data_IF_575458307325
#
_entry.id   IF_575458307325
#
_cell.length_a   1.000
_cell.length_b   1.000
_cell.length_c   1.000
_cell.angle_alpha   90.00
_cell.angle_beta   90.00
_cell.angle_gamma   90.00
#
_symmetry.space_group_name_H-M   'P 1'
#
loop_
_entity.id
_entity.type
_entity.pdbx_description
1 polymer ?
#
# COMPACT_ATOMS: atom_id res chain seq x y z
N UNK A 1 -6.16 -37.57 -14.86
CA UNK A 1 -5.24 -36.39 -14.49
C UNK A 1 -3.87 -36.76 -15.20
N UNK A 2 -3.94 -38.13 -15.99
CA UNK A 2 -2.39 -39.46 -15.80
C UNK A 2 -2.22 -38.61 -17.58
N UNK A 3 -2.99 -38.16 -18.04
CA UNK A 3 -2.66 -37.17 -19.56
C UNK A 3 -1.29 -36.07 -19.10
N UNK A 4 -1.89 -35.01 -17.89
CA UNK A 4 -0.86 -34.08 -17.63
C UNK A 4 0.73 -34.68 -17.71
N UNK A 5 0.93 -36.01 -16.83
CA UNK A 5 1.76 -36.05 -16.27
C UNK A 5 2.72 -37.44 -17.55
N UNK A 6 2.14 -37.53 -18.70
CA UNK A 6 2.51 -38.39 -19.63
C UNK A 6 3.01 -37.59 -20.98
N UNK A 7 2.36 -36.25 -20.57
CA UNK A 7 2.69 -35.26 -21.84
C UNK A 7 4.02 -34.89 -21.44
N UNK A 8 4.63 -34.26 -22.15
CA UNK A 8 6.43 -33.60 -22.55
C UNK A 8 5.82 -32.59 -23.11
N UNK A 9 6.21 -31.45 -21.81
CA UNK A 9 5.77 -30.35 -22.24
C UNK A 9 6.86 -29.63 -22.69
N UNK A 10 6.74 -28.67 -24.03
CA UNK A 10 7.99 -28.22 -24.17
C UNK A 10 8.27 -27.03 -23.38
N UNK A 11 7.31 -26.07 -22.81
CA UNK A 11 6.96 -25.23 -21.92
C UNK A 11 6.09 -25.29 -20.97
N UNK A 12 6.62 -25.26 -19.26
CA UNK A 12 5.53 -25.18 -18.23
C UNK A 12 5.58 -22.98 -17.71
N UNK A 13 4.51 -22.84 -17.91
CA UNK A 13 4.39 -21.18 -17.38
C UNK A 13 3.71 -21.28 -15.74
N UNK A 14 4.47 -21.12 -14.32
CA UNK A 14 3.96 -21.19 -13.38
C UNK A 14 3.88 -19.21 -13.10
N UNK A 15 2.64 -19.05 -12.74
CA UNK A 15 2.12 -17.93 -12.34
C UNK A 15 2.31 -17.64 -10.93
N UNK A 16 2.32 -16.19 -10.43
CA UNK A 16 2.68 -16.10 -8.94
C UNK A 16 3.56 -17.24 -8.46
N UNK A 17 4.76 -17.08 -9.14
CA UNK A 17 5.97 -18.45 -8.76
C UNK A 17 6.18 -18.35 -6.94
N UNK A 18 6.36 -16.89 -6.35
CA UNK A 18 6.84 -16.73 -5.06
C UNK A 18 5.79 -17.04 -3.88
N UNK A 19 4.58 -17.51 -4.80
CA UNK A 19 3.32 -17.65 -3.64
C UNK A 19 2.83 -19.18 -4.22
N UNK A 20 2.86 -19.81 -2.69
CA UNK A 20 2.11 -21.59 -2.78
C UNK A 20 3.07 -22.73 -3.78
N UNK A 21 4.19 -22.33 -4.74
CA UNK A 21 4.68 -23.27 -5.35
C UNK A 21 6.00 -23.79 -4.31
N UNK A 22 5.98 -23.35 -3.25
CA UNK A 22 7.10 -24.24 -2.59
C UNK A 22 6.32 -24.65 -1.18
N UNK A 23 5.18 -25.54 -1.12
CA UNK A 23 3.96 -26.53 -0.83
C UNK A 23 4.60 -27.74 -1.15
N UNK A 24 4.43 -28.87 -0.86
CA UNK A 24 5.00 -29.88 -0.70
C UNK A 24 4.12 -30.47 -1.75
N UNK A 25 2.90 -30.53 -2.21
CA UNK A 25 1.95 -30.57 -3.45
C UNK A 25 2.64 -30.02 -4.60
N UNK A 26 2.66 -28.62 -4.58
CA UNK A 26 3.27 -27.75 -6.00
C UNK A 26 4.53 -29.01 -6.32
N UNK A 27 5.21 -28.67 -5.12
CA UNK A 27 6.77 -29.65 -5.55
C UNK A 27 6.45 -30.77 -5.77
N UNK A 28 5.51 -31.76 -5.77
CA UNK A 28 5.37 -32.96 -6.07
C UNK A 28 4.87 -33.17 -7.50
N UNK A 29 4.25 -31.79 -7.57
CA UNK A 29 3.46 -32.19 -9.37
C UNK A 29 4.76 -31.29 -10.30
N UNK A 30 5.56 -30.32 -9.42
CA UNK A 30 6.54 -30.30 -11.05
C UNK A 30 7.53 -31.00 -10.72
N UNK A 31 8.02 -31.46 -9.88
CA UNK A 31 8.75 -33.32 -9.78
C UNK A 31 8.39 -34.02 -10.89
N UNK A 32 6.86 -34.75 -11.34
CA UNK A 32 6.54 -35.50 -12.11
C UNK A 32 5.73 -34.80 -13.12
N UNK A 33 5.78 -33.71 -13.62
CA UNK A 33 6.05 -33.21 -14.99
C UNK A 33 7.50 -33.30 -15.95
N UNK A 34 7.27 -33.49 -16.81
CA UNK A 34 8.03 -34.04 -17.88
C UNK A 34 8.10 -32.75 -18.87
N UNK A 35 9.11 -31.58 -19.05
CA UNK A 35 9.20 -30.56 -19.42
C UNK A 35 10.39 -30.01 -19.64
N UNK A 36 10.57 -29.35 -21.04
CA UNK A 36 12.21 -29.03 -21.66
C UNK A 36 12.27 -27.35 -21.16
N UNK A 37 11.21 -26.51 -20.72
CA UNK A 37 11.08 -25.20 -20.07
C UNK A 37 10.30 -24.55 -19.61
N UNK A 38 10.87 -24.07 -18.13
CA UNK A 38 9.78 -23.39 -17.14
C UNK A 38 9.88 -22.04 -17.21
N UNK A 39 8.96 -21.48 -17.66
CA UNK A 39 9.08 -19.74 -17.23
C UNK A 39 8.27 -19.18 -15.80
N UNK A 40 8.78 -18.54 -14.54
CA UNK A 40 8.43 -17.99 -13.38
C UNK A 40 7.98 -17.11 -13.91
N UNK A 41 6.50 -16.27 -13.36
CA UNK A 41 6.56 -15.16 -13.52
C UNK A 41 6.26 -14.79 -11.86
N UNK A 42 6.21 -13.14 -11.58
CA UNK A 42 6.11 -13.14 -10.20
C UNK A 42 6.26 -11.81 -10.17
N UNK A 43 5.32 -11.13 -9.77
CA UNK A 43 5.24 -9.90 -9.12
C UNK A 43 5.91 -9.16 -7.78
N UNK A 44 6.47 -10.28 -7.17
CA UNK A 44 7.02 -10.05 -6.14
C UNK A 44 8.56 -10.95 -5.87
N UNK A 45 9.60 -11.18 -7.05
CA UNK A 45 10.43 -12.24 -6.90
C UNK A 45 11.47 -11.98 -6.04
N UNK A 46 11.28 -11.35 -4.80
CA UNK A 46 12.17 -11.42 -3.36
C UNK A 46 12.65 -12.65 -3.50
N UNK A 47 11.80 -13.77 -3.20
CA UNK A 47 12.26 -14.90 -2.54
C UNK A 47 12.60 -16.12 -3.94
N UNK A 48 12.74 -15.78 -5.37
CA UNK A 48 12.52 -16.42 -6.24
C UNK A 48 14.43 -16.40 -6.47
N UNK A 49 14.97 -14.88 -6.57
CA UNK A 49 15.90 -14.67 -6.77
C UNK A 49 17.15 -15.64 -6.42
N UNK A 50 17.29 -16.20 -4.81
CA UNK A 50 17.99 -16.70 -4.37
C UNK A 50 17.82 -18.18 -5.07
N UNK A 51 17.21 -18.84 -5.99
CA UNK A 51 16.62 -19.95 -6.42
C UNK A 51 17.35 -20.13 -8.38
N UNK A 52 17.95 -19.18 -8.54
CA UNK A 52 18.27 -18.75 -9.85
C UNK A 52 19.91 -17.99 -9.80
N UNK A 53 20.82 -19.14 -10.23
CA UNK A 53 22.41 -18.47 -10.42
C UNK A 53 22.82 -18.03 -11.20
N UNK A 54 22.37 -18.10 -12.63
CA UNK A 54 22.60 -16.85 -13.43
C UNK A 54 21.79 -16.04 -14.10
N UNK A 55 22.54 -15.07 -13.64
CA UNK A 55 21.42 -13.11 -14.70
C UNK A 55 20.81 -13.70 -15.44
N UNK A 56 21.36 -13.90 -16.59
CA UNK A 56 21.16 -14.52 -17.57
C UNK A 56 19.47 -15.29 -17.76
N UNK A 57 19.49 -16.15 -16.51
CA UNK A 57 17.93 -16.83 -16.56
C UNK A 57 17.24 -15.53 -15.88
N UNK A 58 17.31 -14.24 -15.81
CA UNK A 58 16.46 -13.40 -14.97
C UNK A 58 16.23 -12.48 -16.01
N UNK A 59 14.33 -12.42 -16.05
CA UNK A 59 14.12 -11.29 -16.87
C UNK A 59 13.60 -10.29 -16.25
N UNK A 60 13.59 -9.03 -16.31
CA UNK A 60 13.09 -8.24 -15.45
C UNK A 60 11.98 -7.12 -16.73
N UNK A 61 11.03 -7.24 -16.58
CA UNK A 61 9.95 -5.84 -17.01
C UNK A 61 8.85 -5.27 -16.04
N UNK A 62 9.83 -4.06 -15.10
CA UNK A 62 9.22 -3.43 -13.87
C UNK A 62 8.19 -2.75 -14.78
N UNK A 63 7.73 -1.62 -13.52
CA UNK A 63 6.58 -0.38 -14.06
C UNK A 63 7.19 0.73 -14.61
N UNK A 64 8.57 1.11 -14.43
CA UNK A 64 9.10 2.17 -15.30
C UNK A 64 9.46 1.41 -16.60
N UNK A 65 10.14 0.20 -16.67
CA UNK A 65 10.06 0.25 -18.57
C UNK A 65 8.32 0.02 -19.23
N UNK A 66 7.31 -0.62 -18.34
CA UNK A 66 5.88 -0.24 -18.74
C UNK A 66 5.27 0.76 -18.90
N UNK A 67 5.77 1.97 -18.26
CA UNK A 67 5.39 3.12 -18.42
C UNK A 67 6.25 3.95 -19.65
N UNK A 68 7.07 3.67 -19.98
CA UNK A 68 8.37 3.57 -21.04
C UNK A 68 7.79 3.17 -22.26
N UNK A 69 7.66 1.53 -22.37
CA UNK A 69 6.47 1.14 -23.20
C UNK A 69 5.42 1.83 -23.50
N UNK A 70 4.32 2.71 -22.83
CA UNK A 70 3.35 2.88 -22.72
C UNK A 70 3.25 4.27 -23.35
N UNK A 71 4.32 5.21 -23.19
CA UNK A 71 4.86 6.81 -23.94
C UNK A 71 5.62 6.38 -25.28
N UNK A 72 6.18 5.28 -25.75
CA UNK A 72 6.69 5.28 -26.88
C UNK A 72 5.79 4.25 -27.71
N UNK A 73 4.87 3.72 -27.44
CA UNK A 73 4.04 2.67 -28.43
C UNK A 73 3.53 3.09 -29.79
N UNK A 74 3.19 4.73 -29.27
CA UNK A 74 2.65 4.68 -31.13
C UNK A 74 3.75 5.43 -31.88
N UNK A 75 5.01 5.27 -31.90
CA UNK A 75 6.62 6.00 -32.48
C UNK A 75 6.69 4.44 -32.90
N UNK A 76 6.90 3.31 -32.33
CA UNK A 76 7.48 2.25 -32.38
C UNK A 76 6.43 0.92 -33.18
N UNK A 77 4.96 1.18 -32.83
CA UNK A 77 3.96 0.36 -33.15
C UNK A 77 2.70 1.03 -33.80
N UNK A 78 3.03 1.69 -34.87
CA UNK A 78 2.11 2.94 -35.49
C UNK A 78 1.02 1.88 -36.20
N UNK A 79 -0.76 2.71 -35.34
CA UNK A 79 -1.91 1.70 -36.00
C UNK A 79 -2.09 0.56 -35.46
N UNK A 80 -1.21 0.40 -34.20
CA UNK A 80 -1.71 -0.89 -32.92
C UNK A 80 -2.08 0.05 -32.14
N UNK A 81 -3.41 -0.92 -31.37
CA UNK A 81 -3.72 -0.49 -30.22
C UNK A 81 -2.60 -0.59 -28.85
N UNK A 82 -2.28 0.58 -28.24
CA UNK A 82 -1.35 0.21 -27.20
C UNK A 82 -1.74 -0.60 -25.68
N UNK A 83 -1.38 -2.03 -25.66
CA UNK A 83 -2.00 -2.95 -24.47
C UNK A 83 -1.58 -2.14 -23.43
N UNK A 84 -0.77 -1.45 -23.23
CA UNK A 84 -0.24 -0.10 -21.68
C UNK A 84 -1.33 0.71 -21.48
N UNK A 85 -2.24 1.60 -22.50
CA UNK A 85 -2.76 2.89 -22.39
C UNK A 85 -3.55 2.97 -21.15
N UNK A 86 -4.38 1.56 -20.28
CA UNK A 86 -4.94 1.50 -18.92
C UNK A 86 -4.12 1.61 -18.15
N UNK A 87 -2.64 1.24 -17.80
CA UNK A 87 -1.48 1.31 -16.94
C UNK A 87 -1.48 2.69 -16.07
N UNK A 88 -2.22 2.41 -14.69
CA UNK A 88 -2.36 3.89 -14.19
C UNK A 88 -0.64 4.68 -13.86
N UNK A 89 -0.43 5.72 -13.66
CA UNK A 89 0.15 6.53 -13.17
C UNK A 89 0.58 6.68 -11.73
N UNK A 90 1.32 5.63 -11.14
CA UNK A 90 2.00 6.00 -9.62
C UNK A 90 2.69 7.36 -10.09
N UNK A 91 2.24 7.71 -8.53
CA UNK A 91 3.29 9.09 -8.31
C UNK A 91 3.47 9.12 -6.69
N UNK A 92 4.33 8.93 -5.88
CA UNK A 92 5.08 8.93 -4.58
C UNK A 92 5.65 10.36 -4.54
N UNK A 93 4.69 10.74 -3.14
CA UNK A 93 5.06 12.13 -2.61
C UNK A 93 5.73 11.83 -1.02
N UNK A 94 6.71 12.97 -1.01
CA UNK A 94 7.31 12.48 0.43
C UNK A 94 7.20 13.89 1.28
N UNK A 95 6.77 13.94 2.40
CA UNK A 95 6.40 15.17 3.45
C UNK A 95 7.50 15.39 4.36
N UNK A 96 8.32 16.44 4.75
CA UNK A 96 8.63 16.92 5.62
C UNK A 96 8.01 17.42 6.61
N UNK A 97 7.80 16.27 8.09
CA UNK A 97 6.66 16.61 8.25
C UNK A 97 7.76 17.28 10.21
N UNK A 98 8.90 17.19 10.38
CA UNK A 98 9.95 17.68 11.12
C UNK A 98 9.61 19.11 11.25
N UNK A 99 9.39 20.15 10.22
CA UNK A 99 9.11 21.63 10.32
C UNK A 99 8.08 22.20 10.52
N UNK A 100 7.20 21.32 10.36
CA UNK A 100 5.55 21.70 11.21
C UNK A 100 5.40 21.34 12.75
N UNK A 101 6.30 20.15 12.68
CA UNK A 101 5.95 19.06 14.27
C UNK A 101 7.28 19.53 14.73
N UNK A 102 8.11 20.69 15.64
CA UNK A 102 8.95 20.43 15.91
C UNK A 102 9.52 20.02 17.41
N UNK A 103 8.54 19.37 17.82
CA UNK A 103 8.64 18.91 19.32
C UNK A 103 9.67 17.67 19.10
N UNK A 104 10.73 18.30 20.10
CA UNK A 104 11.74 16.73 20.31
C UNK A 104 11.48 15.50 20.60
N UNK A 105 10.41 15.20 21.15
CA UNK A 105 9.96 13.90 21.29
C UNK A 105 9.42 13.25 19.67
N UNK A 106 8.89 13.66 19.02
CA UNK A 106 9.05 13.47 18.02
C UNK A 106 10.30 12.50 16.49
N UNK A 107 11.49 13.24 17.24
CA UNK A 107 12.45 12.89 16.37
C UNK A 107 13.54 11.58 17.13
N UNK A 108 13.94 10.65 16.39
CA UNK A 108 14.24 9.42 16.91
C UNK A 108 15.55 9.92 16.89
N UNK A 109 16.11 9.25 17.60
CA UNK A 109 17.13 9.33 18.48
C UNK A 109 18.88 9.10 17.51
N UNK A 110 18.41 7.69 16.85
CA UNK A 110 19.25 6.93 16.06
C UNK A 110 19.73 7.95 15.01
N UNK A 111 18.69 8.32 14.14
CA UNK A 111 18.67 8.58 12.75
C UNK A 111 17.87 10.22 12.11
N UNK A 112 17.18 10.58 13.40
CA UNK A 112 16.68 11.99 13.24
C UNK A 112 15.38 11.50 12.30
N UNK A 113 14.80 10.98 12.26
CA UNK A 113 13.77 10.69 11.41
C UNK A 113 12.49 10.46 12.41
N UNK A 114 10.95 11.27 11.33
CA UNK A 114 10.02 11.16 11.91
C UNK A 114 9.29 10.00 12.80
N UNK A 115 9.68 10.08 14.19
CA UNK A 115 8.74 8.94 14.93
C UNK A 115 7.47 9.14 15.46
N UNK A 116 6.84 8.29 14.10
CA UNK A 116 5.25 7.87 14.08
C UNK A 116 4.89 7.10 14.98
N UNK A 117 5.59 6.73 15.63
CA UNK A 117 4.97 5.84 17.17
C UNK A 117 4.81 6.62 18.13
N UNK A 118 5.58 7.39 18.07
CA UNK A 118 5.68 8.79 19.46
C UNK A 118 3.91 9.25 19.08
N UNK A 119 4.24 9.54 17.50
CA UNK A 119 3.33 11.14 17.51
C UNK A 119 1.68 9.98 17.67
N UNK A 120 1.98 9.16 16.75
CA UNK A 120 0.70 8.97 17.50
C UNK A 120 0.34 7.78 18.45
N UNK A 121 1.00 7.63 19.51
CA UNK A 121 0.65 7.59 20.93
C UNK A 121 -0.37 7.41 21.76
N UNK A 122 -1.36 5.96 21.56
CA UNK A 122 -2.38 6.45 22.71
C UNK A 122 -1.96 5.60 23.88
N UNK A 123 -2.70 6.49 24.94
CA UNK A 123 -3.37 6.08 26.28
C UNK A 123 -3.23 4.65 26.25
N UNK A 124 -2.54 4.03 27.56
CA UNK A 124 -2.62 2.49 27.44
C UNK A 124 -3.71 2.27 28.35
N UNK A 125 -3.95 0.93 29.08
CA UNK A 125 -4.77 0.62 29.42
C UNK A 125 -4.48 0.73 31.16
N UNK A 126 -3.23 1.34 31.48
CA UNK A 126 -3.11 1.27 32.99
C UNK A 126 -3.21 3.30 33.13
N UNK A 127 -3.46 4.06 32.18
CA UNK A 127 -3.75 5.40 32.65
C UNK A 127 -4.89 5.18 33.45
N UNK A 128 -4.26 5.85 34.87
CA UNK A 128 -5.73 6.32 36.28
C UNK A 128 -7.16 7.12 35.35
N UNK A 129 -6.86 8.09 34.30
CA UNK A 129 -8.11 8.49 33.98
C UNK A 129 -8.58 8.00 32.97
N UNK A 130 -9.52 7.05 33.66
CA UNK A 130 -10.39 6.19 32.33
C UNK A 130 -10.95 7.48 31.01
N UNK A 131 -11.14 8.04 31.22
CA UNK A 131 -11.37 8.96 29.93
C UNK A 131 -10.63 9.29 28.51
N UNK A 132 -9.20 9.02 28.78
CA UNK A 132 -8.23 9.49 27.92
C UNK A 132 -7.41 7.92 27.86
N UNK A 133 -7.43 6.77 27.88
CA UNK A 133 -7.96 5.84 27.92
C UNK A 133 -8.06 5.16 26.68
N UNK A 134 -7.06 5.22 25.43
CA UNK A 134 -7.24 4.63 23.85
C UNK A 134 -7.06 5.96 23.13
N UNK A 135 -6.99 7.18 23.35
CA UNK A 135 -6.94 8.42 22.96
C UNK A 135 -5.18 8.61 22.82
N UNK A 136 -5.25 9.14 22.19
CA UNK A 136 -4.15 10.14 21.70
C UNK A 136 -3.12 10.57 22.82
N UNK A 137 -2.30 10.83 23.11
CA UNK A 137 -1.48 11.64 24.11
C UNK A 137 -1.06 12.69 23.37
N UNK A 138 -0.93 12.98 22.10
CA UNK A 138 -0.58 14.31 21.17
C UNK A 138 -1.80 14.54 20.34
N UNK A 139 -3.19 14.10 20.71
CA UNK A 139 -4.26 14.40 19.78
C UNK A 139 -4.77 15.71 19.20
N UNK A 140 -3.62 17.07 19.60
CA UNK A 140 -3.37 17.98 19.03
C UNK A 140 -3.01 18.35 17.86
N UNK A 141 -1.57 17.60 17.93
CA UNK A 141 -0.61 17.27 17.03
C UNK A 141 -0.89 16.43 15.75
N UNK A 142 -2.00 15.68 16.36
CA UNK A 142 -2.41 14.81 15.25
C UNK A 142 -3.78 15.32 14.44
N UNK A 143 -4.33 16.21 15.32
CA UNK A 143 -5.74 17.33 14.57
C UNK A 143 -4.60 18.59 13.89
N UNK A 144 -3.60 19.03 13.75
CA UNK A 144 -2.84 19.62 13.47
C UNK A 144 -2.47 18.87 12.11
N UNK A 145 -2.35 17.99 12.03
CA UNK A 145 -1.56 16.68 10.92
C UNK A 145 -2.99 17.13 10.19
N UNK A 146 -4.06 16.06 10.78
CA UNK A 146 -5.06 16.13 9.83
C UNK A 146 -5.45 17.38 8.67
N UNK A 147 -5.26 18.70 9.68
CA UNK A 147 -5.37 20.19 9.26
C UNK A 147 -4.47 20.28 8.37
N UNK A 148 -3.29 20.00 8.13
CA UNK A 148 -2.15 20.39 7.29
C UNK A 148 -2.36 19.50 5.83
N UNK A 149 -2.83 18.45 6.03
CA UNK A 149 -2.82 17.62 4.33
C UNK A 149 -4.43 17.67 4.14
N UNK A 150 -5.23 18.62 5.05
CA UNK A 150 -6.63 19.00 4.67
C UNK A 150 -7.24 19.95 3.70
N UNK A 151 -5.95 20.97 4.47
CA UNK A 151 -6.29 22.78 4.61
C UNK A 151 -5.93 23.30 3.11
N UNK A 152 -6.85 24.26 2.03
CA UNK A 152 -6.36 25.03 1.43
C UNK A 152 -5.70 25.93 2.06
N UNK A 153 -4.65 26.13 2.03
CA UNK A 153 -3.16 27.30 1.98
C UNK A 153 -2.97 27.60 3.23
N UNK A 154 -1.16 27.07 3.33
CA UNK A 154 -0.68 28.03 3.75
C UNK A 154 0.85 28.19 2.88
N UNK A 155 0.91 27.70 1.72
CA UNK A 155 1.55 27.97 0.41
C UNK A 155 0.68 28.39 -0.94
N UNK A 156 1.36 29.34 -1.69
CA UNK A 156 0.94 30.12 -2.42
C UNK A 156 -0.29 29.58 -3.06
N UNK A 157 -1.26 29.87 -3.57
CA UNK A 157 -2.19 29.51 -3.99
C UNK A 157 -2.47 28.52 -5.17
N UNK A 158 -2.57 27.00 -5.11
CA UNK A 158 -2.93 26.51 -6.10
C UNK A 158 -1.92 25.84 -6.19
N UNK A 159 -0.55 25.20 -5.56
CA UNK A 159 0.62 24.63 -5.71
C UNK A 159 0.50 23.64 -4.84
N UNK A 160 -0.22 23.23 -4.37
CA UNK A 160 -0.32 21.86 -2.94
C UNK A 160 -0.25 20.63 -3.20
N UNK A 161 0.90 19.93 -2.68
CA UNK A 161 0.75 18.47 -3.64
C UNK A 161 0.12 17.44 -2.02
N UNK A 162 -0.24 18.22 -0.79
CA UNK A 162 -0.95 17.34 0.12
C UNK A 162 -2.18 17.05 -0.40
N UNK A 163 -2.76 15.52 0.10
CA UNK A 163 -3.79 14.47 -0.29
C UNK A 163 -5.28 15.20 -0.39
N UNK A 164 -5.49 16.15 0.62
CA UNK A 164 -6.78 16.56 1.07
C UNK A 164 -6.92 17.62 1.02
N UNK A 165 -6.17 18.69 -0.45
CA UNK A 165 -5.82 19.63 0.38
C UNK A 165 -7.07 21.19 -0.64
N UNK A 166 -7.14 20.29 -1.80
CA UNK A 166 -7.92 20.61 -2.34
C UNK A 166 -9.24 19.56 -3.26
N UNK A 167 -10.25 20.40 -3.97
CA UNK A 167 -11.87 19.46 -3.95
C UNK A 167 -11.13 18.29 -5.09
N UNK A 168 -10.54 19.27 -6.20
CA UNK A 168 -9.80 18.24 -7.15
C UNK A 168 -9.48 16.80 -6.70
N UNK A 169 -8.26 17.12 -5.65
CA UNK A 169 -7.62 15.96 -5.17
C UNK A 169 -8.66 14.85 -4.14
N UNK A 170 -9.88 15.22 -3.06
CA UNK A 170 -11.12 15.34 -3.08
C UNK A 170 -11.79 14.32 -3.64
N UNK A 171 -11.92 15.00 -4.99
CA UNK A 171 -12.74 13.59 -5.71
C UNK A 171 -12.35 12.69 -6.57
N UNK A 172 -11.05 12.80 -6.60
CA UNK A 172 -10.27 12.14 -7.11
C UNK A 172 -9.33 10.76 -6.12
N UNK A 173 -9.62 11.46 -4.93
CA UNK A 173 -8.95 10.41 -3.82
C UNK A 173 -9.78 9.60 -2.88
N UNK A 174 -11.42 8.77 -3.83
CA UNK A 174 -11.94 8.29 -3.77
C UNK A 174 -11.85 7.06 -2.41
N UNK A 175 -10.71 6.36 -2.30
CA UNK A 175 -10.50 5.59 -1.75
C UNK A 175 -9.11 5.70 -1.22
N UNK A 176 -9.10 5.68 -0.07
CA UNK A 176 -7.45 5.66 0.79
C UNK A 176 -7.04 4.45 1.79
N UNK A 177 -5.55 4.00 1.64
CA UNK A 177 -5.74 3.28 2.55
C UNK A 177 -4.38 3.80 3.74
N UNK A 178 -4.82 4.00 4.65
CA UNK A 178 -4.33 4.38 5.81
C UNK A 178 -3.18 3.25 6.96
N UNK A 179 -2.13 3.38 6.43
CA UNK A 179 -1.26 2.29 7.79
C UNK A 179 -0.24 3.34 8.55
N UNK A 180 -0.79 2.99 9.71
CA UNK A 180 -0.36 3.15 11.34
C UNK A 180 0.33 2.27 12.07
N UNK A 181 0.62 2.67 13.42
CA UNK A 181 1.75 1.66 14.32
C UNK A 181 0.65 1.14 14.72
N UNK A 182 -0.26 1.32 14.60
CA UNK A 182 -0.74 -0.47 15.64
C UNK A 182 -2.61 0.16 15.87
N UNK A 183 -2.96 -1.02 16.24
CA UNK A 183 -4.47 -0.97 16.63
C UNK A 183 -5.21 -0.32 17.46
N UNK A 184 -4.56 0.23 18.35
CA UNK A 184 -5.13 1.45 19.40
C UNK A 184 -4.96 2.45 18.64
N UNK A 185 -4.06 2.45 17.85
CA UNK A 185 -3.64 4.16 17.11
C UNK A 185 -4.46 3.96 15.83
N UNK A 186 -4.72 3.24 15.12
CA UNK A 186 -5.99 2.86 14.23
C UNK A 186 -7.48 3.26 14.60
N UNK A 187 -7.52 3.03 16.20
CA UNK A 187 -8.98 3.32 16.27
C UNK A 187 -8.92 4.64 16.90
N UNK A 188 -7.84 5.10 17.66
CA UNK A 188 -7.84 6.49 18.04
C UNK A 188 -8.03 7.60 16.81
N UNK A 189 -7.70 7.03 15.96
CA UNK A 189 -6.82 7.79 14.06
C UNK A 189 -8.72 7.87 13.67
N UNK A 190 -9.35 6.97 13.39
CA UNK A 190 -10.65 6.43 13.06
C UNK A 190 -11.95 7.51 13.73
N UNK A 191 -11.92 7.48 15.20
CA UNK A 191 -12.60 8.48 15.51
C UNK A 191 -12.12 9.96 15.60
N UNK A 192 -10.82 10.15 15.84
CA UNK A 192 -10.74 11.80 15.49
C UNK A 192 -11.25 11.91 14.09
N UNK A 193 -10.76 11.22 12.94
CA UNK A 193 -10.98 11.62 11.43
C UNK A 193 -12.48 11.87 11.44
N UNK A 194 -13.47 11.06 12.03
CA UNK A 194 -14.62 11.28 11.69
C UNK A 194 -15.43 12.84 12.47
N UNK A 195 -14.60 13.07 13.49
CA UNK A 195 -14.87 14.79 14.24
C UNK A 195 -14.65 15.44 13.16
N UNK A 196 -13.65 15.45 12.04
CA UNK A 196 -13.03 16.16 11.44
C UNK A 196 -13.22 16.71 10.44
N UNK A 197 -13.80 18.19 10.27
CA UNK A 197 -14.84 18.88 9.39
C UNK A 197 -14.27 18.36 7.73
N UNK A 198 -13.14 18.07 7.33
CA UNK A 198 -12.63 17.24 5.90
C UNK A 198 -12.96 15.93 5.91
N UNK A 199 -12.44 15.11 7.17
CA UNK A 199 -12.17 13.61 6.90
C UNK A 199 -13.60 12.94 7.20
N UNK A 200 -14.59 13.46 8.11
CA UNK A 200 -16.15 13.14 8.50
C UNK A 200 -16.85 12.96 6.99
N UNK A 201 -16.11 13.92 5.80
CA UNK A 201 -16.94 13.49 4.54
C UNK A 201 -16.67 12.09 4.32
N UNK A 202 -16.02 11.43 4.10
CA UNK A 202 -15.58 10.12 3.61
C UNK A 202 -15.61 9.34 4.78
N UNK A 203 -16.26 7.98 4.19
CA UNK A 203 -16.97 6.81 5.05
C UNK A 203 -15.48 5.99 5.45
N UNK A 204 -15.01 6.56 6.93
CA UNK A 204 -13.83 6.00 7.97
C UNK A 204 -14.62 4.33 8.10
N UNK A 205 -13.44 3.48 7.31
CA UNK A 205 -13.38 2.38 8.00
C UNK A 205 -12.60 1.53 8.87
N UNK A 206 -12.19 1.67 9.89
CA UNK A 206 -11.29 0.37 10.70
C UNK A 206 -11.04 -0.90 10.52
N UNK A 207 -9.77 -0.97 9.84
CA UNK A 207 -9.50 -3.15 9.28
C UNK A 207 -8.83 -3.11 10.28
N UNK A 208 -8.20 -2.77 11.27
CA UNK A 208 -7.00 -2.98 12.32
C UNK A 208 -7.68 -3.55 13.41
N UNK A 209 -7.22 -5.02 13.70
CA UNK A 209 -7.20 -5.48 14.94
C UNK A 209 -8.52 -7.36 14.75
N UNK A 210 -8.71 -7.61 15.36
CA UNK A 210 -9.65 -8.64 15.33
C UNK A 210 -11.05 -8.51 15.07
N UNK A 211 -11.34 -8.29 14.22
CA UNK A 211 -12.76 -7.99 13.32
C UNK A 211 -13.86 -8.15 13.92
N UNK A 212 -13.77 -7.98 15.37
CA UNK A 212 -14.97 -8.80 16.16
C UNK A 212 -16.18 -7.14 16.49
N UNK A 213 -15.34 -5.65 16.39
CA UNK A 213 -16.26 -4.89 16.92
C UNK A 213 -16.65 -4.02 15.97
N UNK A 214 -16.78 -4.10 14.84
CA UNK A 214 -17.22 -3.43 13.66
C UNK A 214 -18.36 -3.93 13.72
N UNK A 215 -20.01 -3.27 13.53
CA UNK A 215 -20.77 -3.71 13.34
C UNK A 215 -20.71 -3.96 11.66
N UNK A 216 -21.76 -5.14 11.77
CA UNK A 216 -22.17 -5.72 10.19
C UNK A 216 -22.02 -4.72 9.01
N UNK A 217 -20.78 -4.44 8.35
CA UNK A 217 -20.89 -3.88 7.21
C UNK A 217 -20.25 -4.92 5.74
N UNK A 218 -20.87 -5.73 5.70
CA UNK A 218 -21.22 -6.97 4.86
C UNK A 218 -21.65 -6.70 3.55
N UNK A 219 -22.45 -5.25 3.15
CA UNK A 219 -22.78 -4.74 2.08
C UNK A 219 -22.17 -3.97 1.60
N UNK A 220 -20.92 -4.02 2.02
CA UNK A 220 -19.61 -3.08 0.68
C UNK A 220 -19.08 -4.56 0.06
N UNK A 221 -19.60 -5.60 0.11
CA UNK A 221 -19.43 -6.21 -1.02
C UNK A 221 -20.51 -6.80 -2.31
N UNK A 222 -21.58 -6.44 -1.94
CA UNK A 222 -22.46 -6.10 -3.09
C UNK A 222 -23.00 -5.00 -3.60
N UNK A 223 -21.99 -4.50 -4.52
CA UNK A 223 -22.41 -3.40 -5.35
C UNK A 223 -20.92 -3.24 -6.74
#
# INVERSE_FOLDING_TARGET
>A
NDLIFETKWDCVIVDEAHEGNKTPLAKAVHKNLERSFTLELSGTPFNLFEDYEDEADIYTWDYVMEQQAKYEWDQNNFGDSNPYASLPKLSIFTYHLDKEFINHQYVDIEDKAFNFREFFRTYDNNEPNFSLRGKFVHEKDVWDFLNLISKKDRYEEHQTNFPFSTDYYRDNLRNTLWLVPGVQEARALSELMKEHDVFSQFDIINVAGSGDNDSENIEALEK
#
